data_IF_423172375261
#
_entry.id   IF_423172375261
#
_cell.length_a   1.000
_cell.length_b   1.000
_cell.length_c   1.000
_cell.angle_alpha   90.00
_cell.angle_beta   90.00
_cell.angle_gamma   90.00
#
_symmetry.space_group_name_H-M   'P 1'
#
loop_
_entity.id
_entity.type
_entity.pdbx_description
1 polymer ?
#
# COMPACT_ATOMS: atom_id res chain seq x y z
N UNK A 1 9.76 -17.13 -3.63
CA UNK A 1 10.92 -16.98 -2.88
C UNK A 1 12.01 -17.21 -4.18
N UNK A 2 11.82 -17.69 -5.66
CA UNK A 2 12.75 -17.63 -6.66
C UNK A 2 12.73 -16.82 -6.90
N UNK A 3 11.76 -15.66 -6.74
CA UNK A 3 12.72 -14.61 -7.08
C UNK A 3 13.68 -13.42 -6.68
N UNK A 4 13.71 -13.47 -5.30
CA UNK A 4 14.43 -13.07 -4.47
C UNK A 4 16.11 -13.81 -5.27
N UNK A 5 16.03 -15.06 -5.02
CA UNK A 5 17.20 -15.84 -5.73
C UNK A 5 18.12 -15.27 -7.19
N UNK A 6 17.04 -14.99 -7.85
CA UNK A 6 17.31 -14.82 -8.98
C UNK A 6 18.20 -13.32 -9.28
N UNK A 7 17.90 -12.04 -8.17
CA UNK A 7 17.99 -11.27 -7.93
C UNK A 7 19.22 -10.75 -7.36
N UNK A 8 19.86 -11.84 -6.49
CA UNK A 8 21.01 -11.60 -5.27
C UNK A 8 22.29 -12.59 -6.22
N UNK A 9 22.53 -12.84 -7.21
CA UNK A 9 23.49 -13.34 -8.06
C UNK A 9 24.48 -12.63 -8.99
N UNK A 10 24.20 -11.07 -8.21
CA UNK A 10 24.60 -10.03 -9.16
C UNK A 10 25.81 -9.09 -8.65
N UNK A 11 25.61 -9.28 -6.88
CA UNK A 11 26.13 -8.50 -5.96
C UNK A 11 27.80 -8.55 -5.77
N UNK A 12 28.01 -9.81 -6.31
CA UNK A 12 29.49 -9.94 -6.32
C UNK A 12 30.41 -9.43 -7.44
N UNK A 13 29.69 -8.79 -8.98
CA UNK A 13 31.12 -8.72 -9.61
C UNK A 13 30.16 -8.03 -11.13
N UNK A 14 31.15 -6.33 -11.19
CA UNK A 14 31.02 -5.46 -12.00
C UNK A 14 29.90 -4.32 -11.25
N UNK A 15 29.84 -3.84 -10.70
CA UNK A 15 29.54 -2.49 -10.75
C UNK A 15 29.61 -1.24 -11.35
N UNK A 16 30.85 -1.61 -12.56
CA UNK A 16 30.94 -0.70 -13.47
C UNK A 16 30.58 -0.41 -14.93
N UNK A 17 30.03 -1.77 -15.20
CA UNK A 17 29.13 -1.53 -16.87
C UNK A 17 27.54 -0.76 -17.03
N UNK A 18 27.10 -0.81 -15.61
CA UNK A 18 25.40 -0.53 -15.76
C UNK A 18 25.04 1.15 -15.58
N UNK A 19 26.03 1.96 -15.37
CA UNK A 19 25.74 3.38 -15.55
C UNK A 19 25.20 3.97 -16.91
N UNK A 20 24.40 3.52 -17.94
CA UNK A 20 24.15 3.89 -19.55
C UNK A 20 23.13 3.16 -19.97
N UNK A 21 21.92 3.45 -19.29
CA UNK A 21 20.61 2.93 -19.28
C UNK A 21 19.52 3.73 -18.53
N UNK A 22 20.14 5.32 -18.39
CA UNK A 22 18.87 6.11 -17.52
C UNK A 22 17.73 6.07 -18.71
N UNK A 23 16.44 5.96 -18.69
CA UNK A 23 15.20 6.59 -19.31
C UNK A 23 15.28 8.13 -19.31
N UNK A 24 15.16 8.81 -20.38
CA UNK A 24 14.41 10.34 -19.94
C UNK A 24 13.43 10.14 -19.65
N UNK A 25 13.35 11.63 -18.78
CA UNK A 25 12.46 11.56 -17.71
C UNK A 25 11.24 11.65 -17.43
N UNK A 26 10.44 10.85 -18.95
CA UNK A 26 9.17 10.72 -18.76
C UNK A 26 8.43 9.56 -18.37
N UNK A 27 8.04 9.99 -17.26
CA UNK A 27 7.29 9.15 -15.90
C UNK A 27 5.65 8.88 -16.70
N UNK A 28 5.57 7.85 -17.08
CA UNK A 28 4.06 7.53 -17.42
C UNK A 28 2.71 8.32 -16.12
N UNK A 29 2.52 9.47 -16.22
CA UNK A 29 2.02 9.98 -15.15
C UNK A 29 0.44 10.86 -15.37
N UNK A 30 -0.42 10.58 -14.60
CA UNK A 30 -1.86 10.87 -15.12
C UNK A 30 -2.78 10.51 -15.74
N UNK A 31 -4.06 11.35 -16.27
CA UNK A 31 -4.65 10.91 -16.54
C UNK A 31 -4.97 10.11 -18.39
N UNK A 32 -3.60 10.49 -18.78
CA UNK A 32 -3.66 10.51 -20.14
C UNK A 32 -2.20 10.11 -20.45
N UNK A 33 -1.57 9.13 -19.52
CA UNK A 33 0.07 8.74 -19.94
C UNK A 33 0.32 8.27 -21.12
N UNK A 34 1.66 8.34 -21.40
CA UNK A 34 2.53 7.99 -22.81
C UNK A 34 2.85 7.15 -21.78
N UNK A 35 2.18 5.57 -22.16
CA UNK A 35 3.18 4.17 -21.56
C UNK A 35 4.41 3.82 -22.76
N UNK A 36 5.71 4.48 -22.30
CA UNK A 36 6.99 3.54 -22.72
C UNK A 36 6.89 2.31 -23.04
N UNK A 37 7.54 1.69 -23.43
CA UNK A 37 7.61 0.42 -24.54
C UNK A 37 8.42 -0.16 -23.47
N UNK A 38 7.83 -1.85 -23.10
CA UNK A 38 8.59 -2.33 -22.15
C UNK A 38 9.72 -2.50 -22.75
N UNK A 39 10.94 -2.36 -21.53
CA UNK A 39 12.09 -2.77 -21.79
C UNK A 39 12.59 -4.24 -21.42
N UNK A 40 12.20 -5.05 -22.01
CA UNK A 40 12.86 -6.63 -21.65
C UNK A 40 14.28 -6.95 -20.99
N UNK A 41 14.24 -6.64 -19.82
CA UNK A 41 15.38 -6.39 -18.42
C UNK A 41 15.63 -8.45 -18.39
N UNK A 42 16.70 -8.75 -18.94
CA UNK A 42 17.37 -9.68 -18.55
C UNK A 42 17.81 -10.30 -17.13
N UNK A 43 18.20 -9.19 -16.88
CA UNK A 43 18.72 -8.56 -15.14
C UNK A 43 17.88 -7.71 -14.38
N UNK A 44 17.29 -8.02 -13.64
CA UNK A 44 15.93 -6.52 -12.88
C UNK A 44 17.34 -5.57 -12.22
N UNK A 45 16.82 -4.01 -12.20
CA UNK A 45 17.16 -3.38 -11.79
C UNK A 45 17.11 -3.11 -10.25
N UNK A 46 18.13 -3.60 -9.33
CA UNK A 46 18.01 -3.31 -8.11
C UNK A 46 18.64 -1.93 -7.20
N UNK A 47 18.16 -1.33 -6.36
CA UNK A 47 18.58 -0.12 -5.65
C UNK A 47 17.48 0.08 -4.88
N UNK A 48 18.51 -0.55 -3.20
CA UNK A 48 17.46 -0.42 -2.39
C UNK A 48 18.28 0.26 -1.02
N UNK A 49 17.55 1.49 -0.57
CA UNK A 49 18.33 2.75 0.05
C UNK A 49 18.48 1.95 1.56
N UNK A 50 19.24 1.86 2.01
CA UNK A 50 19.57 1.71 3.63
C UNK A 50 18.16 2.31 3.96
N UNK A 51 17.20 1.61 5.28
CA UNK A 51 16.97 2.30 6.11
C UNK A 51 17.28 2.67 7.53
N UNK A 52 17.12 3.99 7.38
CA UNK A 52 17.84 4.38 8.44
C UNK A 52 16.71 5.65 9.85
N UNK A 53 15.82 5.63 9.28
CA UNK A 53 15.06 6.35 10.20
C UNK A 53 15.20 7.56 10.40
N UNK A 54 14.35 8.58 11.12
CA UNK A 54 14.37 10.25 11.71
C UNK A 54 15.36 10.56 13.04
N UNK A 55 16.50 10.92 12.57
CA UNK A 55 17.18 10.91 13.71
C UNK A 55 17.68 12.48 13.78
N UNK A 56 17.97 12.99 14.80
CA UNK A 56 18.24 14.37 14.50
C UNK A 56 17.18 15.52 15.08
N UNK A 57 16.28 15.34 14.72
CA UNK A 57 15.00 16.41 14.66
C UNK A 57 14.86 16.38 13.23
N UNK A 58 15.54 15.86 12.47
CA UNK A 58 14.59 15.78 11.14
C UNK A 58 13.44 15.07 10.99
N UNK A 59 12.54 15.93 9.96
CA UNK A 59 11.00 16.00 10.11
C UNK A 59 10.34 15.29 8.18
N UNK A 60 10.26 15.37 8.24
CA UNK A 60 9.21 15.18 6.60
C UNK A 60 9.25 16.80 6.41
N UNK A 61 9.20 16.91 4.53
CA UNK A 61 8.79 17.78 4.17
C UNK A 61 7.87 18.29 3.66
N UNK A 62 7.46 19.42 3.77
CA UNK A 62 5.49 20.01 3.80
C UNK A 62 5.37 20.62 2.76
N UNK A 63 4.36 20.39 1.72
CA UNK A 63 4.04 21.51 1.17
C UNK A 63 3.60 23.02 2.11
N UNK A 64 3.35 23.93 0.75
CA UNK A 64 4.10 25.22 1.78
C UNK A 64 1.92 25.66 2.20
N UNK A 65 2.28 26.16 3.48
CA UNK A 65 0.80 26.10 4.25
C UNK A 65 0.64 24.89 5.54
N UNK A 66 1.43 23.87 5.14
CA UNK A 66 1.18 22.34 6.02
C UNK A 66 2.56 22.54 6.96
N UNK A 67 2.35 21.88 7.98
CA UNK A 67 2.79 21.46 9.25
C UNK A 67 2.46 19.70 9.41
N UNK A 68 3.81 19.51 10.04
CA UNK A 68 4.04 18.04 10.60
C UNK A 68 4.42 17.82 11.92
N UNK A 69 3.79 16.50 12.87
CA UNK A 69 4.61 15.83 13.96
C UNK A 69 4.53 14.75 14.06
N UNK A 70 4.78 14.11 15.04
CA UNK A 70 4.57 12.90 15.16
C UNK A 70 3.52 12.96 16.06
N UNK A 71 2.30 12.30 15.21
CA UNK A 71 1.21 11.69 16.64
C UNK A 71 1.43 10.98 16.76
N UNK A 72 2.19 9.71 16.49
CA UNK A 72 2.88 8.64 17.90
C UNK A 72 3.96 8.22 17.05
N UNK A 73 4.93 7.70 18.09
CA UNK A 73 6.56 7.44 17.92
C UNK A 73 6.59 5.78 18.79
N UNK A 74 8.17 5.09 18.34
CA UNK A 74 7.98 3.65 19.09
C UNK A 74 7.38 2.75 18.73
N UNK A 75 6.85 2.45 17.61
CA UNK A 75 5.94 1.80 16.45
C UNK A 75 6.84 0.50 16.51
N UNK A 76 6.66 -0.79 15.67
CA UNK A 76 7.25 -1.81 15.24
C UNK A 76 6.36 -1.96 14.01
N UNK A 77 7.10 -1.13 13.02
CA UNK A 77 6.51 -1.19 11.40
C UNK A 77 4.97 -0.95 11.73
N UNK A 78 4.67 0.21 11.71
CA UNK A 78 3.27 0.27 11.47
C UNK A 78 3.16 0.35 9.83
N UNK A 79 2.26 -0.05 9.55
CA UNK A 79 1.25 -0.31 8.53
C UNK A 79 0.02 -0.04 8.08
N UNK A 80 -1.10 0.21 8.83
CA UNK A 80 -2.20 0.50 8.59
C UNK A 80 -3.01 1.11 9.58
N UNK A 81 -3.58 2.09 9.24
CA UNK A 81 -4.57 3.33 10.32
C UNK A 81 -6.10 3.03 10.53
N UNK A 82 -6.73 3.32 11.80
CA UNK A 82 -7.89 3.21 11.72
C UNK A 82 -8.37 3.77 12.66
N UNK A 83 -9.06 4.76 12.20
CA UNK A 83 -9.49 5.93 13.18
C UNK A 83 -11.05 5.43 14.04
N UNK A 84 -11.12 5.37 15.20
CA UNK A 84 -12.36 4.97 15.56
C UNK A 84 -13.18 6.08 15.63
N UNK A 85 -14.81 5.59 15.76
CA UNK A 85 -15.89 6.99 16.25
C UNK A 85 -15.25 7.68 17.30
N UNK A 86 -14.68 7.28 18.82
CA UNK A 86 -14.36 7.63 20.01
C UNK A 86 -13.18 8.54 19.55
N UNK A 87 -12.28 8.69 18.53
CA UNK A 87 -11.27 9.28 18.14
C UNK A 87 -10.00 8.74 18.24
N UNK A 88 -10.31 7.61 19.21
CA UNK A 88 -9.03 6.79 18.77
C UNK A 88 -8.17 6.11 17.87
N UNK A 89 -6.54 5.84 17.55
CA UNK A 89 -6.22 5.41 16.55
C UNK A 89 -5.79 3.96 16.79
N UNK A 90 -6.34 3.40 15.93
CA UNK A 90 -5.67 1.47 16.08
C UNK A 90 -4.77 1.36 15.05
N UNK A 91 -3.21 1.31 14.62
CA UNK A 91 -2.50 1.21 14.25
C UNK A 91 -1.91 -0.60 14.05
N UNK A 92 -1.97 -1.43 12.88
CA UNK A 92 -1.61 -2.60 12.42
C UNK A 92 -0.04 -2.35 12.50
N UNK A 93 0.92 -3.27 12.99
CA UNK A 93 2.18 -3.39 13.20
C UNK A 93 2.65 -4.71 12.68
N UNK A 94 2.90 -4.70 11.79
CA UNK A 94 3.48 -5.87 11.13
C UNK A 94 4.37 -5.56 9.77
N UNK A 95 5.11 -6.59 9.69
CA UNK A 95 6.24 -7.24 9.00
C UNK A 95 5.97 -8.40 7.76
N UNK A 96 6.59 -8.61 6.65
CA UNK A 96 7.00 -9.76 6.29
C UNK A 96 8.09 -10.53 6.96
N UNK A 97 7.01 -11.67 6.91
CA UNK A 97 7.99 -12.88 7.47
C UNK A 97 9.00 -13.58 6.02
N UNK A 98 9.98 -13.87 6.23
CA UNK A 98 10.99 -14.74 5.66
C UNK A 98 10.46 -16.20 5.84
N UNK A 99 10.35 -16.95 5.21
CA UNK A 99 10.91 -18.34 5.24
C UNK A 99 12.09 -18.64 5.39
N UNK A 100 12.58 -20.08 6.13
CA UNK A 100 14.24 -20.24 6.46
C UNK A 100 15.00 -20.26 5.58
N UNK A 101 15.70 -19.54 4.97
CA UNK A 101 16.89 -19.74 4.15
C UNK A 101 17.09 -20.94 3.95
N UNK A 102 17.19 -21.30 2.61
CA UNK A 102 17.64 -22.89 2.15
C UNK A 102 19.08 -22.99 1.36
N UNK A 103 19.01 -21.60 0.70
CA UNK A 103 20.62 -21.62 0.06
C UNK A 103 21.46 -20.19 0.99
N UNK A 104 22.88 -20.42 0.00
CA UNK A 104 23.92 -19.39 0.80
C UNK A 104 23.29 -17.71 -0.27
N UNK A 105 22.39 -18.13 -1.07
CA UNK A 105 21.74 -17.11 -1.85
C UNK A 105 20.71 -16.05 -0.85
N UNK A 106 19.79 -17.52 -0.32
CA UNK A 106 18.74 -16.81 0.37
C UNK A 106 18.89 -16.04 1.58
N UNK A 107 20.70 -16.26 1.81
CA UNK A 107 20.71 -15.95 3.17
C UNK A 107 21.62 -14.26 2.87
N UNK A 108 22.84 -14.05 1.90
CA UNK A 108 22.72 -13.08 1.27
C UNK A 108 21.24 -11.98 1.19
N UNK A 109 20.20 -12.63 0.40
CA UNK A 109 19.09 -11.95 0.23
C UNK A 109 18.27 -11.17 1.26
N UNK A 110 17.89 -12.52 1.82
CA UNK A 110 17.53 -12.18 3.38
C UNK A 110 18.33 -10.97 4.08
N UNK A 111 19.57 -10.97 4.30
CA UNK A 111 20.26 -9.88 4.59
C UNK A 111 20.42 -8.53 4.16
N UNK A 112 20.22 -8.71 2.93
CA UNK A 112 19.90 -7.10 2.23
C UNK A 112 18.54 -7.08 2.61
N UNK A 113 17.61 -7.86 2.74
CA UNK A 113 16.07 -7.54 3.05
C UNK A 113 15.63 -6.58 4.44
N UNK A 114 16.86 -7.72 5.45
CA UNK A 114 16.89 -7.32 7.00
C UNK A 114 17.03 -5.79 6.41
N UNK A 115 18.57 -5.44 6.23
CA UNK A 115 19.07 -3.92 5.98
C UNK A 115 17.77 -2.76 5.89
N UNK A 116 17.12 -3.26 4.71
CA UNK A 116 16.36 -2.29 4.13
C UNK A 116 14.79 -2.53 4.71
N UNK A 117 15.11 -2.74 6.01
CA UNK A 117 13.57 -3.11 7.06
C UNK A 117 12.47 -3.97 6.61
N UNK A 118 12.51 -4.47 5.54
CA UNK A 118 12.19 -5.04 4.32
C UNK A 118 11.19 -6.25 4.60
N UNK A 119 11.97 -7.24 5.73
CA UNK A 119 11.31 -7.98 6.51
C UNK A 119 12.15 -8.53 7.48
N UNK A 120 11.74 -9.26 8.65
CA UNK A 120 11.83 -9.41 9.57
C UNK A 120 10.90 -10.03 10.75
N UNK A 121 11.15 -10.17 11.87
CA UNK A 121 10.34 -10.74 12.96
C UNK A 121 8.88 -9.62 12.95
N UNK A 122 7.75 -9.75 13.22
CA UNK A 122 6.83 -8.63 12.83
C UNK A 122 6.01 -8.94 14.18
N UNK A 123 6.10 -7.93 14.68
CA UNK A 123 4.66 -7.54 15.93
C UNK A 123 3.55 -8.39 16.19
N UNK A 124 2.86 -8.65 15.22
CA UNK A 124 2.03 -9.45 14.92
C UNK A 124 0.73 -8.77 15.99
N UNK A 125 0.42 -7.43 15.61
CA UNK A 125 -0.47 -6.72 16.72
C UNK A 125 -0.87 -5.90 16.57
N UNK A 126 -2.46 -5.04 16.82
CA UNK A 126 -3.01 -3.95 16.67
C UNK A 126 -2.81 -2.97 18.00
N UNK A 127 -2.17 -1.90 17.94
CA UNK A 127 -2.07 -0.86 19.07
C UNK A 127 -3.37 0.36 18.76
N UNK A 128 -3.83 0.97 20.28
CA UNK A 128 -4.63 1.38 20.37
C UNK A 128 -3.58 2.79 20.66
N UNK A 129 -4.04 3.86 20.14
CA UNK A 129 -2.90 5.52 20.89
C UNK A 129 -4.62 6.44 20.69
N UNK A 130 -4.15 7.22 22.14
CA UNK A 130 -5.48 7.71 21.89
C UNK A 130 -4.49 9.27 22.41
N UNK A 131 -4.90 10.78 22.06
CA UNK A 131 -4.43 11.85 22.09
C UNK A 131 -5.74 12.47 22.80
N UNK A 132 -5.19 12.63 24.22
CA UNK A 132 -6.31 12.44 24.95
C UNK A 132 -6.74 13.90 25.76
N UNK A 133 -5.15 15.27 25.50
CA UNK A 133 -5.57 16.41 25.97
C UNK A 133 -5.93 16.65 24.28
N UNK A 134 -5.76 16.46 23.59
CA UNK A 134 -6.06 16.97 21.67
C UNK A 134 -4.90 17.63 21.56
N UNK A 135 -3.94 17.78 21.62
CA UNK A 135 -2.63 18.57 21.36
C UNK A 135 -2.12 18.35 20.01
N UNK A 136 -2.63 16.83 19.28
CA UNK A 136 -2.17 15.80 18.00
C UNK A 136 -0.69 14.94 18.27
N UNK A 137 -0.73 14.75 19.47
CA UNK A 137 0.45 13.60 20.26
C UNK A 137 -0.64 13.12 20.80
N UNK A 138 -0.87 11.16 20.42
CA UNK A 138 -0.71 10.94 21.18
C UNK A 138 -0.17 10.15 22.64
N UNK A 139 -0.57 10.67 23.82
CA UNK A 139 0.05 10.26 25.45
C UNK A 139 0.09 8.69 25.84
N UNK A 140 -1.54 8.01 25.10
CA UNK A 140 -1.76 6.68 25.50
C UNK A 140 -1.54 5.69 24.85
N UNK A 141 -1.40 4.54 24.69
CA UNK A 141 -1.15 3.53 24.36
C UNK A 141 -0.87 2.26 24.83
N UNK A 142 -2.22 1.42 24.16
CA UNK A 142 -2.26 0.02 24.74
C UNK A 142 -2.13 -0.73 23.72
N UNK A 143 -2.09 -2.69 23.63
CA UNK A 143 -2.22 -3.46 23.08
C UNK A 143 -3.39 -3.59 22.94
N UNK A 144 -3.99 -3.47 21.48
CA UNK A 144 -6.13 -3.96 21.23
C UNK A 144 -5.75 -4.98 20.85
N UNK A 145 -4.73 -5.77 20.16
CA UNK A 145 -5.03 -7.07 19.61
C UNK A 145 -3.77 -7.74 19.55
N UNK A 146 -3.13 -8.83 19.71
CA UNK A 146 -2.16 -9.46 19.98
C UNK A 146 -2.07 -10.96 19.33
N UNK A 147 -0.69 -11.30 19.02
CA UNK A 147 -0.88 -12.74 18.38
C UNK A 147 -1.67 -12.83 16.99
N UNK A 148 -1.84 -11.97 15.94
CA UNK A 148 -2.57 -11.72 15.00
C UNK A 148 -1.65 -12.56 14.40
N UNK A 149 -2.01 -13.06 12.58
CA UNK A 149 -1.18 -13.41 11.52
C UNK A 149 -1.02 -12.66 10.60
N UNK A 150 0.19 -11.26 10.61
CA UNK A 150 0.71 -10.32 9.93
C UNK A 150 -0.56 -9.20 9.18
N UNK A 151 -1.28 -8.82 10.71
CA UNK A 151 -2.19 -7.61 10.28
C UNK A 151 -2.10 -6.85 9.65
N UNK A 152 -3.31 -6.39 8.88
CA UNK A 152 -3.10 -5.38 7.96
C UNK A 152 -4.49 -3.89 8.30
N UNK A 153 -5.52 -4.48 7.31
CA UNK A 153 -6.50 -3.99 7.14
C UNK A 153 -7.71 -3.84 8.29
N UNK A 154 -8.11 -2.93 8.55
CA UNK A 154 -9.11 -2.56 10.18
C UNK A 154 -10.72 -1.98 9.41
N UNK A 155 -11.84 -2.54 10.36
CA UNK A 155 -13.08 -2.20 10.32
C UNK A 155 -13.58 -2.11 10.82
N UNK A 156 -14.84 -1.49 11.30
CA UNK A 156 -15.51 -1.53 12.69
C UNK A 156 -17.28 -1.15 11.64
N UNK A 157 -18.27 -2.45 12.17
CA UNK A 157 -19.16 -1.89 11.86
C UNK A 157 -20.25 -2.22 12.98
N UNK A 158 -21.12 -1.53 13.52
CA UNK A 158 -21.69 -1.16 14.57
C UNK A 158 -20.62 -1.66 15.79
N UNK A 159 -20.84 -3.39 16.60
CA UNK A 159 -20.27 -3.87 17.86
C UNK A 159 -19.14 -4.99 17.02
N UNK A 160 -18.56 -5.13 15.70
CA UNK A 160 -18.16 -5.70 15.43
C UNK A 160 -16.92 -5.16 14.50
N UNK A 161 -16.05 -5.45 15.07
CA UNK A 161 -14.39 -5.27 14.72
C UNK A 161 -13.91 -6.34 13.49
N UNK A 162 -13.79 -6.06 12.39
CA UNK A 162 -12.89 -6.42 11.66
C UNK A 162 -11.57 -6.35 11.21
N UNK A 163 -10.61 -7.82 11.18
CA UNK A 163 -9.53 -7.78 11.44
C UNK A 163 -8.88 -8.24 10.06
N UNK A 164 -8.17 -7.83 9.01
CA UNK A 164 -7.78 -8.65 7.57
C UNK A 164 -6.24 -8.83 8.40
N UNK A 165 -6.00 -10.33 8.20
CA UNK A 165 -4.63 -10.79 8.23
C UNK A 165 -4.52 -11.37 6.74
N UNK A 166 -2.90 -11.85 6.81
CA UNK A 166 -2.56 -12.79 5.51
C UNK A 166 -3.41 -13.52 5.04
N UNK A 167 -3.53 -14.59 6.26
CA UNK A 167 -4.58 -15.90 5.98
C UNK A 167 -6.20 -15.32 5.97
N UNK A 168 -6.53 -14.41 5.89
CA UNK A 168 -7.95 -14.38 6.36
C UNK A 168 -8.51 -13.25 6.86
N UNK A 169 -10.10 -12.93 7.19
CA UNK A 169 -10.78 -12.00 8.22
C UNK A 169 -10.82 -12.45 9.48
N UNK A 170 -10.82 -12.07 10.30
CA UNK A 170 -11.19 -12.14 11.64
C UNK A 170 -12.42 -11.11 12.55
N UNK A 171 -13.01 -11.66 12.82
CA UNK A 171 -13.82 -10.68 13.89
C UNK A 171 -14.50 -10.68 15.22
N UNK A 172 -14.15 -9.68 15.70
CA UNK A 172 -14.21 -9.50 17.14
C UNK A 172 -15.41 -8.58 17.39
N UNK A 173 -15.89 -9.31 18.90
CA UNK A 173 -16.95 -8.43 19.30
C UNK A 173 -16.00 -7.15 19.83
N UNK A 174 -16.57 -5.78 20.07
CA UNK A 174 -16.17 -4.40 20.39
C UNK A 174 -17.21 -3.59 21.03
N UNK A 175 -16.76 -3.24 22.21
CA UNK A 175 -17.89 -2.80 23.01
C UNK A 175 -16.92 -0.77 22.83
N UNK A 176 -17.82 0.09 22.14
CA UNK A 176 -17.12 1.74 22.14
C UNK A 176 -16.69 1.89 23.71
N UNK A 177 -15.28 2.59 23.17
CA UNK A 177 -14.64 2.58 24.49
C UNK A 177 -13.53 1.65 25.19
N UNK A 178 -13.77 0.31 24.18
CA UNK A 178 -12.89 -0.55 24.40
C UNK A 178 -11.27 -0.42 24.32
N UNK A 179 -10.30 -0.75 25.01
CA UNK A 179 -9.22 -0.40 24.69
C UNK A 179 -8.15 -1.74 24.26
N UNK A 180 -8.70 -2.94 24.96
CA UNK A 180 -8.48 -3.57 23.96
C UNK A 180 -9.60 -5.23 23.68
N UNK A 181 -8.67 -6.14 23.12
CA UNK A 181 -9.65 -7.34 22.35
C UNK A 181 -9.34 -8.36 22.93
N UNK A 182 -9.96 -9.54 23.22
CA UNK A 182 -9.56 -10.77 23.48
C UNK A 182 -9.65 -11.76 23.01
N UNK A 183 -8.77 -12.70 22.92
CA UNK A 183 -8.91 -14.09 22.06
C UNK A 183 -9.02 -13.99 20.72
N UNK A 184 -8.95 -15.00 20.07
CA UNK A 184 -8.16 -14.85 18.27
C UNK A 184 -9.02 -14.31 17.70
N UNK A 185 -10.43 -13.93 17.63
CA UNK A 185 -11.58 -13.70 16.64
C UNK A 185 -11.97 -14.83 15.99
N UNK A 186 -13.45 -14.68 15.29
CA UNK A 186 -13.54 -15.12 15.22
C UNK A 186 -13.31 -15.55 13.34
N UNK A 187 -12.64 -17.06 12.95
CA UNK A 187 -12.46 -16.49 11.34
C UNK A 187 -13.51 -16.60 10.34
N UNK A 188 -13.74 -15.40 9.62
CA UNK A 188 -15.11 -15.79 8.92
C UNK A 188 -14.93 -15.97 7.33
N UNK A 189 -13.56 -15.71 6.61
CA UNK A 189 -12.63 -16.12 5.15
C UNK A 189 -11.50 -16.53 6.14
N UNK A 190 -11.47 -17.40 4.76
CA UNK A 190 -9.69 -17.95 4.52
C UNK A 190 -9.25 -17.51 3.53
N UNK A 191 -8.29 -16.78 3.38
CA UNK A 191 -6.81 -16.35 2.42
C UNK A 191 -5.56 -17.33 2.41
N UNK A 192 -5.12 -17.87 0.92
CA UNK A 192 -3.96 -18.30 0.80
C UNK A 192 -2.93 -17.64 0.92
N UNK A 193 -2.27 -17.40 2.16
CA UNK A 193 -1.21 -16.67 2.67
C UNK A 193 0.03 -17.04 1.23
N UNK A 194 1.25 -16.06 1.71
CA UNK A 194 2.12 -15.69 0.94
C UNK A 194 1.99 -14.61 -0.40
N UNK A 195 3.15 -14.53 -0.84
CA UNK A 195 3.10 -13.31 -1.86
C UNK A 195 2.78 -11.72 -1.32
N UNK A 196 2.01 -11.44 -2.23
CA UNK A 196 1.35 -10.11 -1.47
C UNK A 196 0.69 -10.36 -0.14
N UNK A 197 1.09 -10.13 0.55
CA UNK A 197 0.46 -10.83 2.09
C UNK A 197 -0.50 -9.72 2.91
N UNK A 198 -0.67 -8.63 2.25
CA UNK A 198 -1.45 -7.37 2.46
C UNK A 198 -3.03 -7.75 2.51
N UNK A 199 -3.83 -7.56 3.54
CA UNK A 199 -5.48 -7.69 3.53
C UNK A 199 -6.11 -6.37 4.05
N UNK A 200 -6.42 -5.10 3.03
CA UNK A 200 -6.83 -3.97 3.29
C UNK A 200 -8.17 -4.37 3.41
N UNK A 201 -9.08 -3.39 4.13
CA UNK A 201 -10.52 -3.63 4.47
C UNK A 201 -10.94 -2.69 4.38
N UNK A 202 -12.44 -2.28 3.70
CA UNK A 202 -12.87 -0.62 3.59
C UNK A 202 -14.42 -1.07 3.89
N UNK A 203 -14.85 -0.63 4.47
CA UNK A 203 -16.98 -1.03 4.91
C UNK A 203 -17.41 0.04 3.84
N UNK A 204 -18.14 -0.80 2.83
CA UNK A 204 -19.15 0.04 2.51
C UNK A 204 -19.74 1.19 3.09
N UNK A 205 -20.45 2.41 2.09
CA UNK A 205 -21.55 3.76 2.57
C UNK A 205 -22.54 3.28 3.66
N UNK A 206 -22.88 2.16 3.26
CA UNK A 206 -24.03 1.33 4.03
C UNK A 206 -24.11 0.55 5.58
N UNK A 207 -22.78 0.15 5.79
CA UNK A 207 -22.10 -0.94 6.17
C UNK A 207 -22.66 -2.03 6.40
N UNK A 208 -23.36 -2.62 4.80
CA UNK A 208 -23.48 -3.59 4.64
C UNK A 208 -22.47 -4.80 4.12
N UNK A 209 -21.62 -4.07 3.84
CA UNK A 209 -20.42 -5.30 3.06
C UNK A 209 -18.94 -4.66 3.64
N UNK A 210 -18.16 -5.11 3.62
CA UNK A 210 -16.27 -4.97 3.48
C UNK A 210 -15.87 -6.22 2.16
N UNK A 211 -15.15 -4.33 2.26
CA UNK A 211 -14.07 -5.28 0.61
C UNK A 211 -12.89 -5.74 1.06
N UNK A 212 -11.91 -6.69 0.53
CA UNK A 212 -10.90 -7.02 0.88
C UNK A 212 -9.85 -7.04 -0.05
N UNK A 213 -8.77 -6.21 0.19
CA UNK A 213 -7.17 -6.33 -1.46
C UNK A 213 -6.85 -7.97 -1.02
N UNK A 214 -6.64 -8.39 -1.90
CA UNK A 214 -5.75 -9.62 -2.37
C UNK A 214 -5.35 -9.48 -3.33
N UNK A 215 -3.86 -8.96 -3.38
CA UNK A 215 -2.63 -9.33 -4.28
C UNK A 215 -2.07 -10.53 -4.97
N UNK A 216 -1.46 -10.82 -5.32
CA UNK A 216 -1.01 -11.85 -6.41
C UNK A 216 0.09 -12.62 -5.59
N UNK A 217 0.40 -13.99 -6.05
CA UNK A 217 1.51 -15.23 -5.44
C UNK A 217 2.53 -14.02 -6.16
N UNK A 218 2.51 -14.38 -7.26
CA UNK A 218 3.87 -14.14 -7.93
C UNK A 218 3.88 -12.78 -8.91
N UNK A 219 4.60 -12.57 -9.18
CA UNK A 219 5.30 -11.34 -10.39
C UNK A 219 4.28 -11.18 -11.65
N UNK A 220 3.98 -12.38 -12.49
CA UNK A 220 3.39 -12.61 -13.68
C UNK A 220 2.52 -14.12 -13.87
N UNK A 221 2.73 -14.59 -12.57
CA UNK A 221 1.62 -16.04 -12.20
C UNK A 221 2.23 -17.00 -12.57
N UNK A 222 3.84 -16.52 -12.88
CA UNK A 222 5.16 -17.67 -12.61
C UNK A 222 4.98 -18.55 -11.86
N UNK A 223 4.48 -18.72 -10.67
CA UNK A 223 4.16 -19.60 -9.69
C UNK A 223 3.50 -20.87 -10.18
N UNK A 224 2.45 -20.19 -11.19
CA UNK A 224 1.34 -21.16 -11.96
C UNK A 224 0.15 -21.07 -11.42
N UNK A 225 -0.72 -20.83 -12.53
CA UNK A 225 -2.20 -19.68 -12.34
C UNK A 225 -3.00 -20.65 -11.85
N UNK A 226 -3.00 -21.37 -11.46
CA UNK A 226 -3.80 -22.82 -10.25
C UNK A 226 -3.54 -21.74 -8.85
N UNK A 227 -2.15 -21.33 -8.94
CA UNK A 227 -1.88 -20.90 -7.22
C UNK A 227 -2.69 -19.64 -7.09
N UNK A 228 -2.78 -18.99 -8.29
CA UNK A 228 -3.31 -17.44 -7.99
C UNK A 228 -4.68 -17.46 -8.05
N UNK A 229 -5.43 -18.65 -7.83
CA UNK A 229 -6.81 -18.47 -8.03
C UNK A 229 -7.50 -17.97 -6.47
N UNK A 230 -8.45 -16.75 -6.51
CA UNK A 230 -8.99 -15.96 -5.50
C UNK A 230 -7.89 -14.94 -5.15
N UNK A 231 -6.57 -14.54 -5.75
CA UNK A 231 -5.74 -13.38 -5.70
C UNK A 231 -5.75 -12.64 -6.76
N UNK A 232 -5.11 -11.52 -6.75
CA UNK A 232 -5.20 -10.30 -7.70
C UNK A 232 -6.03 -9.70 -7.96
N UNK A 233 -7.36 -9.99 -7.31
CA UNK A 233 -8.50 -9.11 -6.97
C UNK A 233 -9.62 -8.57 -5.41
N UNK A 234 -9.94 -8.05 -5.70
CA UNK A 234 -10.30 -7.06 -4.87
C UNK A 234 -12.01 -8.21 -4.40
N UNK A 235 -12.03 -8.83 -2.50
CA UNK A 235 -13.27 -9.52 -2.77
C UNK A 235 -14.33 -8.24 -1.71
N UNK A 236 -15.75 -9.24 -1.77
CA UNK A 236 -16.68 -8.68 -0.98
C UNK A 236 -17.24 -9.79 -0.33
N UNK A 237 -17.16 -9.06 1.11
CA UNK A 237 -17.67 -10.10 1.96
C UNK A 237 -19.10 -9.15 2.84
N UNK A 238 -20.18 -10.08 2.57
CA UNK A 238 -21.34 -9.59 3.52
C UNK A 238 -21.35 -9.55 4.77
N UNK A 239 -21.66 -8.54 5.25
CA UNK A 239 -21.92 -8.32 6.78
C UNK A 239 -22.76 -9.77 7.16
N UNK A 240 -23.40 -9.29 7.14
CA UNK A 240 -25.00 -9.95 7.68
C UNK A 240 -25.08 -11.52 7.84
N UNK A 241 -24.33 -12.22 6.13
CA UNK A 241 -23.94 -13.23 6.32
C UNK A 241 -22.65 -14.07 5.72
N UNK A 242 -21.75 -13.70 6.27
CA UNK A 242 -20.82 -13.80 6.15
C UNK A 242 -19.81 -14.49 4.66
N UNK A 243 -20.93 -14.61 3.61
CA UNK A 243 -20.30 -14.46 2.43
C UNK A 243 -19.74 -13.61 1.87
N UNK A 244 -18.47 -14.72 1.31
CA UNK A 244 -17.95 -13.62 0.56
C UNK A 244 -17.56 -14.18 -1.05
N UNK A 245 -17.49 -13.55 -1.76
CA UNK A 245 -17.01 -13.43 -3.60
C UNK A 245 -15.75 -12.52 -3.81
N UNK A 246 -15.80 -12.90 -5.39
CA UNK A 246 -15.04 -11.92 -5.79
C UNK A 246 -15.70 -10.62 -6.32
N UNK A 247 -14.83 -9.64 -5.67
CA UNK A 247 -15.78 -8.36 -6.26
C UNK A 247 -15.53 -7.70 -7.54
N UNK A 248 -13.45 -7.94 -8.13
CA UNK A 248 -13.11 -7.85 -9.25
C UNK A 248 -11.82 -8.17 -9.02
N UNK A 249 -11.16 -8.66 -10.63
CA UNK A 249 -9.90 -8.92 -10.72
C UNK A 249 -8.80 -8.67 -11.69
N UNK A 250 -7.79 -9.09 -11.91
CA UNK A 250 -6.63 -8.63 -12.67
C UNK A 250 -6.12 -7.39 -11.93
N UNK A 251 -6.20 -7.16 -10.72
CA UNK A 251 -5.55 -6.21 -10.04
C UNK A 251 -4.86 -6.99 -8.90
N UNK A 252 -3.48 -6.49 -9.77
CA UNK A 252 -2.00 -7.50 -9.40
C UNK A 252 -2.26 -7.72 -7.82
N UNK A 253 -1.64 -6.17 -7.36
CA UNK A 253 -1.06 -6.15 -5.85
C UNK A 253 -2.23 -4.71 -5.64
N UNK A 254 -3.77 -5.25 -5.34
CA UNK A 254 -4.50 -3.67 -5.31
C UNK A 254 -4.65 -3.74 -3.63
N UNK A 255 -3.87 -2.62 -2.97
CA UNK A 255 -4.17 -2.48 -1.42
C UNK A 255 -4.77 -1.49 -1.18
N UNK A 256 -4.68 0.13 -1.09
CA UNK A 256 -5.73 1.08 -0.79
C UNK A 256 -6.37 0.90 -1.53
N UNK A 257 -8.10 1.23 -0.62
CA UNK A 257 -9.55 1.51 -1.08
C UNK A 257 -9.88 2.27 -0.44
N UNK A 258 -11.00 3.35 -1.00
CA UNK A 258 -11.61 4.45 -1.04
C UNK A 258 -12.81 5.02 -1.41
N UNK A 259 -13.83 4.81 -0.95
CA UNK A 259 -15.07 5.57 -1.65
C UNK A 259 -14.80 7.04 -1.83
N UNK A 260 -15.33 7.50 -3.17
CA UNK A 260 -15.50 8.45 -3.61
C UNK A 260 -16.52 8.80 -3.68
N UNK A 261 -17.07 10.17 -2.81
CA UNK A 261 -18.71 9.90 -2.00
C UNK A 261 -19.60 10.57 -3.50
N UNK A 262 -19.24 11.57 -4.35
CA UNK A 262 -20.35 12.15 -5.29
C UNK A 262 -20.75 11.25 -6.29
N UNK A 263 -19.93 10.09 -6.53
CA UNK A 263 -20.41 8.83 -7.67
C UNK A 263 -21.18 7.39 -6.66
N UNK A 264 -20.12 7.91 -5.28
CA UNK A 264 -20.07 6.33 -4.36
C UNK A 264 -19.41 5.09 -5.27
N UNK A 265 -18.48 5.56 -6.34
CA UNK A 265 -17.47 4.80 -6.71
C UNK A 265 -16.41 4.12 -5.54
N UNK A 266 -16.38 2.82 -5.63
CA UNK A 266 -14.94 2.30 -5.02
C UNK A 266 -14.09 2.83 -5.95
N UNK A 267 -12.70 3.56 -5.21
CA UNK A 267 -11.50 3.49 -5.83
C UNK A 267 -10.17 2.77 -5.11
N UNK A 268 -9.11 2.29 -5.61
CA UNK A 268 -8.10 1.61 -5.43
C UNK A 268 -6.84 1.91 -6.07
N UNK A 269 -5.58 1.78 -5.01
CA UNK A 269 -4.31 1.90 -5.50
C UNK A 269 -3.57 0.74 -5.64
N UNK A 270 -3.09 0.40 -7.46
CA UNK A 270 -2.72 -0.87 -7.28
C UNK A 270 -1.46 -0.74 -7.98
N UNK A 271 -0.41 -1.98 -7.23
CA UNK A 271 1.25 -1.85 -7.41
C UNK A 271 1.30 -2.90 -8.57
N UNK A 272 1.74 -2.45 -9.60
CA UNK A 272 1.72 -3.18 -11.36
C UNK A 272 3.19 -4.42 -11.00
N UNK A 273 3.68 -5.08 -12.17
CA UNK A 273 4.53 -6.22 -11.99
C UNK A 273 5.71 -5.50 -12.28
N UNK A 274 7.00 -6.35 -12.18
CA UNK A 274 7.78 -5.85 -12.11
C UNK A 274 8.64 -6.36 -13.30
N UNK A 275 9.77 -5.97 -14.17
CA UNK A 275 10.84 -6.49 -14.74
C UNK A 275 10.72 -5.74 -16.36
N UNK A 276 9.65 -4.69 -16.29
CA UNK A 276 9.85 -3.94 -17.76
C UNK A 276 10.16 -2.93 -18.44
N UNK A 277 11.31 -2.58 -17.16
CA UNK A 277 11.62 -1.08 -17.18
C UNK A 277 11.77 -0.38 -15.97
N UNK A 278 12.37 0.76 -15.87
CA UNK A 278 11.70 1.81 -15.03
C UNK A 278 10.66 2.19 -14.90
N UNK A 279 9.87 2.71 -15.91
CA UNK A 279 8.39 3.23 -16.44
C UNK A 279 7.29 2.59 -16.86
N UNK A 280 7.37 1.45 -17.04
CA UNK A 280 6.70 0.15 -17.65
C UNK A 280 6.42 -1.23 -16.73
N UNK A 281 5.59 -1.32 -15.70
CA UNK A 281 4.05 -0.39 -16.19
C UNK A 281 3.80 0.32 -15.08
N UNK A 282 3.41 1.52 -15.45
CA UNK A 282 3.05 2.45 -14.43
C UNK A 282 2.22 1.53 -12.89
N UNK A 283 2.40 2.29 -11.76
CA UNK A 283 1.45 1.72 -10.39
C UNK A 283 0.11 2.77 -11.09
N UNK A 284 -1.14 2.75 -10.18
CA UNK A 284 -2.55 3.15 -10.38
C UNK A 284 -3.20 3.34 -9.58
N UNK A 285 -4.16 4.38 -10.11
CA UNK A 285 -5.59 4.95 -9.21
C UNK A 285 -6.69 4.61 -10.44
N UNK A 286 -7.36 4.05 -10.06
CA UNK A 286 -8.84 3.73 -10.60
C UNK A 286 -10.03 3.27 -9.96
N UNK A 287 -10.74 3.42 -10.18
CA UNK A 287 -12.29 3.24 -10.06
C UNK A 287 -12.27 1.72 -9.96
N UNK A 288 -12.96 1.21 -9.36
CA UNK A 288 -13.76 0.02 -9.44
C UNK A 288 -14.78 -1.23 -9.80
N UNK A 289 -14.62 -0.97 -10.83
CA UNK A 289 -16.96 -1.82 -11.04
C UNK A 289 -16.63 -3.33 -11.09
N UNK A 290 -17.48 -3.52 -10.08
CA UNK A 290 -18.37 -4.97 -10.04
C UNK A 290 -18.31 -5.74 -11.41
N UNK A 291 -17.62 -7.37 -11.28
CA UNK A 291 -17.00 -8.26 -12.22
C UNK A 291 -16.11 -8.04 -13.22
N UNK A 292 -15.14 -6.34 -13.03
CA UNK A 292 -14.14 -5.98 -13.64
C UNK A 292 -13.21 -6.89 -14.01
N UNK A 293 -12.36 -6.54 -14.80
CA UNK A 293 -10.97 -6.90 -15.14
C UNK A 293 -9.74 -6.15 -15.49
N UNK A 294 -8.55 -5.95 -14.77
CA UNK A 294 -7.83 -5.16 -15.13
C UNK A 294 -6.86 -5.29 -15.60
N UNK A 295 -6.65 -6.41 -16.06
CA UNK A 295 -5.59 -6.81 -17.00
C UNK A 295 -4.88 -8.08 -16.23
N UNK A 296 -4.50 -7.95 -15.45
CA UNK A 296 -2.85 -9.18 -14.85
C UNK A 296 -3.40 -10.63 -15.12
N UNK A 297 -2.93 -11.14 -15.18
CA UNK A 297 -1.50 -11.59 -15.58
C UNK A 297 -0.95 -11.03 -17.13
N UNK A 298 -2.34 -10.53 -17.88
CA UNK A 298 -2.66 -10.99 -19.31
C UNK A 298 -1.91 -9.91 -20.21
N UNK A 299 -2.55 -8.19 -19.36
CA UNK A 299 -1.98 -7.56 -20.03
C UNK A 299 -1.98 -6.39 -18.83
N UNK A 300 -1.39 -5.07 -19.36
CA UNK A 300 -0.83 -4.22 -18.20
C UNK A 300 -1.88 -2.91 -18.91
N UNK A 301 -2.34 -1.69 -18.43
CA UNK A 301 -2.55 -0.44 -18.46
C UNK A 301 -3.23 -0.48 -19.73
N UNK A 302 -4.90 -1.16 -19.36
CA UNK A 302 -5.77 -1.71 -20.38
C UNK A 302 -5.18 -2.68 -20.76
N UNK A 303 -5.27 -2.65 -22.75
CA UNK A 303 -5.03 -3.56 -23.33
C UNK A 303 -3.65 -4.16 -23.96
N UNK A 304 -2.14 -3.18 -23.17
CA UNK A 304 -1.21 -3.93 -23.55
C UNK A 304 -0.62 -5.23 -23.11
N UNK A 305 -0.69 -6.07 -23.68
CA UNK A 305 -0.14 -7.55 -24.15
C UNK A 305 1.26 -7.83 -23.29
N UNK A 306 1.08 -8.38 -22.04
CA UNK A 306 2.23 -8.93 -21.60
C UNK A 306 2.68 -10.38 -22.30
N UNK A 307 3.68 -10.25 -23.17
CA UNK A 307 4.09 -11.43 -24.03
C UNK A 307 4.88 -12.69 -23.01
N UNK A 308 5.08 -12.41 -22.07
CA UNK A 308 6.01 -13.43 -21.22
C UNK A 308 4.95 -14.19 -20.35
N UNK A 309 3.80 -13.92 -20.91
CA UNK A 309 3.05 -15.06 -20.01
C UNK A 309 2.01 -15.76 -21.26
N UNK A 310 1.32 -16.87 -20.80
CA UNK A 310 0.76 -17.32 -21.73
C UNK A 310 -0.78 -16.55 -21.85
N UNK A 311 -1.22 -16.46 -23.03
CA UNK A 311 -2.21 -15.11 -23.99
C UNK A 311 -3.20 -16.19 -23.54
N UNK A 312 -4.39 -15.21 -22.93
CA UNK A 312 -5.67 -15.50 -23.06
C UNK A 312 -6.54 -14.10 -23.72
N UNK A 313 -6.01 -14.39 -24.98
CA UNK A 313 -7.41 -13.14 -25.90
C UNK A 313 -8.79 -12.51 -25.28
N UNK A 314 -9.47 -13.78 -24.78
CA UNK A 314 -10.51 -13.20 -24.23
C UNK A 314 -10.60 -12.00 -22.92
N UNK A 315 -9.18 -12.45 -22.21
CA UNK A 315 -9.31 -11.84 -20.98
C UNK A 315 -9.01 -10.23 -20.99
N UNK A 316 -7.88 -10.25 -22.44
CA UNK A 316 -7.13 -8.97 -22.61
C UNK A 316 -8.52 -8.37 -23.34
N UNK A 317 -9.15 -9.18 -24.29
CA UNK A 317 -10.62 -8.02 -24.77
C UNK A 317 -11.22 -7.19 -23.82
N UNK A 318 -11.27 -7.75 -22.30
CA UNK A 318 -11.93 -7.56 -21.50
C UNK A 318 -11.77 -6.43 -20.34
N UNK A 319 -10.08 -6.40 -20.40
CA UNK A 319 -9.91 -5.53 -19.64
C UNK A 319 -10.02 -4.13 -19.69
N UNK A 320 -10.04 -3.25 -18.52
CA UNK A 320 -10.64 -2.24 -18.28
C UNK A 320 -9.45 -1.14 -18.16
N UNK A 321 -9.00 0.20 -18.96
CA UNK A 321 -7.80 0.73 -18.81
C UNK A 321 -7.72 1.23 -17.53
N UNK A 322 -7.20 1.87 -16.69
CA UNK A 322 -6.94 2.36 -15.32
C UNK A 322 -7.09 4.00 -15.53
N UNK A 323 -7.84 4.67 -14.54
CA UNK A 323 -7.99 6.07 -14.79
C UNK A 323 -6.99 6.80 -14.85
N UNK A 324 -6.03 6.57 -13.85
CA UNK A 324 -4.66 7.64 -13.63
C UNK A 324 -3.20 6.58 -13.64
N UNK A 325 -2.75 6.91 -14.00
CA UNK A 325 -1.17 6.30 -13.91
C UNK A 325 -0.45 7.21 -12.76
N UNK A 326 0.20 6.80 -11.87
CA UNK A 326 0.64 7.15 -10.50
C UNK A 326 2.57 7.09 -10.11
N UNK A 327 3.29 6.49 -11.97
CA UNK A 327 4.55 6.28 -12.44
C UNK A 327 4.99 4.89 -12.07
N UNK A 328 6.28 4.18 -12.26
CA UNK A 328 6.56 3.36 -12.42
C UNK A 328 6.90 3.09 -10.84
N UNK A 329 6.77 1.60 -10.16
CA UNK A 329 7.27 1.18 -9.19
C UNK A 329 7.18 1.98 -8.05
N UNK A 330 5.83 3.02 -7.96
CA UNK A 330 5.94 3.87 -6.98
C UNK A 330 5.30 3.13 -5.47
N UNK A 331 5.19 1.84 -5.33
CA UNK A 331 4.42 1.12 -4.51
C UNK A 331 3.51 2.04 -3.43
N UNK A 332 2.73 2.32 -4.43
CA UNK A 332 1.39 2.96 -3.72
C UNK A 332 0.60 1.81 -2.86
N UNK A 333 0.33 2.32 -1.80
CA UNK A 333 -0.30 1.69 -0.78
C UNK A 333 -1.49 1.82 0.22
N UNK A 334 -1.14 3.28 1.17
CA UNK A 334 -2.26 4.03 1.31
C UNK A 334 -3.17 5.18 0.46
N UNK A 335 -4.22 4.46 0.57
CA UNK A 335 -5.41 5.61 0.01
C UNK A 335 -6.36 5.62 0.95
N UNK A 336 -6.65 7.24 1.10
CA UNK A 336 -8.20 7.59 1.37
C UNK A 336 -8.37 8.83 0.95
N UNK A 337 -10.01 9.03 0.77
CA UNK A 337 -10.51 9.80 0.43
C UNK A 337 -10.61 11.29 1.32
N UNK A 338 -10.01 12.44 0.66
CA UNK A 338 -9.71 13.89 1.69
C UNK A 338 -10.97 14.77 0.93
N UNK A 339 -12.02 15.09 2.27
CA UNK A 339 -13.09 16.16 1.73
C UNK A 339 -12.28 17.41 1.36
N UNK A 340 -13.28 18.28 0.96
CA UNK A 340 -12.45 19.45 0.83
C UNK A 340 -12.63 20.40 1.85
N UNK A 341 -11.77 21.47 2.37
CA UNK A 341 -11.40 21.98 3.68
C UNK A 341 -10.30 20.95 5.12
N UNK A 342 -10.16 20.22 4.80
CA UNK A 342 -9.46 19.20 5.06
C UNK A 342 -8.06 19.83 5.49
N UNK A 343 -6.82 20.28 4.34
CA UNK A 343 -6.05 20.92 4.14
C UNK A 343 -5.91 22.26 3.11
N UNK A 344 -5.49 23.19 3.87
CA UNK A 344 -5.04 24.68 3.34
C UNK A 344 -5.12 24.10 1.56
N UNK A 345 -5.25 24.70 0.54
CA UNK A 345 -4.34 24.58 -0.84
C UNK A 345 -5.10 23.84 -1.55
N UNK A 346 -5.80 22.27 -1.00
CA UNK A 346 -5.89 21.10 -1.86
C UNK A 346 -7.28 20.78 -1.49
N UNK A 347 -8.74 20.94 -2.01
CA UNK A 347 -9.66 20.74 -2.44
C UNK A 347 -10.28 19.49 -1.72
N UNK A 348 -10.79 18.69 -2.50
CA UNK A 348 -11.53 17.07 -2.17
C UNK A 348 -10.64 16.26 -3.53
N UNK A 349 -10.60 15.05 -2.94
CA UNK A 349 -9.35 14.77 -3.93
C UNK A 349 -9.13 13.21 -3.06
N UNK A 350 -8.12 12.60 -3.54
CA UNK A 350 -7.55 11.19 -3.60
C UNK A 350 -5.90 11.33 -2.58
N UNK A 351 -5.62 10.88 -0.88
CA UNK A 351 -4.59 11.11 -0.78
C UNK A 351 -4.12 9.72 -0.65
N UNK A 352 -2.51 9.92 -1.22
CA UNK A 352 -2.01 8.26 -1.91
C UNK A 352 -0.83 8.27 -0.85
N UNK A 353 -0.25 7.30 -0.38
CA UNK A 353 1.09 6.96 0.69
C UNK A 353 1.63 6.42 -0.54
N UNK A 354 3.11 6.67 -0.90
CA UNK A 354 3.67 6.03 -1.63
C UNK A 354 5.28 5.38 -1.24
N UNK A 355 5.07 4.50 -0.56
CA UNK A 355 5.97 3.30 -0.27
C UNK A 355 7.59 3.47 -0.91
N UNK A 356 7.48 3.63 -2.03
CA UNK A 356 8.65 3.75 -2.67
C UNK A 356 9.30 2.71 -3.49
N UNK A 357 10.09 2.33 -4.92
CA UNK A 357 10.37 1.64 -5.41
C UNK A 357 11.55 1.13 -4.88
N UNK A 358 12.31 -0.14 -5.59
CA UNK A 358 13.60 -0.61 -4.98
C UNK A 358 14.36 -1.51 -5.81
N UNK A 359 13.50 -1.01 -7.56
CA UNK A 359 14.16 -1.31 -8.65
C UNK A 359 13.86 -0.93 -9.88
N UNK A 360 13.85 0.68 -9.89
CA UNK A 360 14.34 1.75 -10.46
C UNK A 360 15.81 1.70 -10.77
N UNK A 361 16.47 2.39 -11.37
CA UNK A 361 17.51 3.27 -11.58
C UNK A 361 17.68 4.70 -10.66
N UNK A 362 16.78 5.12 -10.87
CA UNK A 362 16.11 6.24 -10.09
C UNK A 362 15.34 6.25 -9.90
N UNK A 363 15.18 5.93 -8.24
CA UNK A 363 14.14 5.76 -7.28
C UNK A 363 12.82 7.04 -7.28
N UNK A 364 11.94 6.31 -7.11
CA UNK A 364 10.09 6.88 -7.30
C UNK A 364 9.50 6.43 -6.19
N UNK A 365 8.21 7.54 -5.55
CA UNK A 365 7.56 7.56 -4.60
C UNK A 365 8.09 7.97 -3.55
N UNK A 366 8.26 7.40 -2.30
CA UNK A 366 9.06 7.97 -1.08
C UNK A 366 8.01 9.25 -0.42
N UNK A 367 6.85 8.99 -0.32
CA UNK A 367 6.16 10.49 -0.81
C UNK A 367 4.76 10.51 -0.30
N UNK A 368 4.21 11.40 0.42
CA UNK A 368 2.37 11.00 0.31
C UNK A 368 2.36 12.61 -0.70
N UNK A 369 1.20 12.03 -1.47
CA UNK A 369 0.50 12.52 -2.74
C UNK A 369 -0.90 12.95 -2.56
N UNK A 370 -0.89 14.05 -3.15
CA UNK A 370 -2.89 14.36 -3.46
C UNK A 370 -3.12 14.17 -5.16
N UNK A 371 -4.09 13.76 -5.47
CA UNK A 371 -4.84 13.86 -6.79
C UNK A 371 -5.94 14.48 -6.65
N UNK A 372 -6.20 15.36 -7.28
CA UNK A 372 -7.58 16.29 -7.07
C UNK A 372 -8.32 15.48 -7.47
N UNK A 373 -9.46 15.68 -7.24
CA UNK A 373 -10.98 15.40 -7.88
C UNK A 373 -12.12 16.61 -8.62
N UNK A 374 -12.99 16.31 -9.20
CA UNK A 374 -14.29 16.96 -10.03
C UNK A 374 -15.03 16.04 -10.33
N UNK A 375 -16.59 16.35 -10.05
CA UNK A 375 -17.71 15.25 -10.92
C UNK A 375 -16.80 13.73 -10.33
N UNK A 376 -16.59 13.39 -9.50
CA UNK A 376 -16.41 11.76 -9.05
C UNK A 376 -15.37 11.35 -9.98
N UNK A 377 -13.94 12.15 -10.69
CA UNK A 377 -12.93 11.63 -11.30
C UNK A 377 -11.61 12.27 -10.94
N UNK A 378 -10.24 12.02 -11.14
CA UNK A 378 -9.12 12.54 -11.36
C UNK A 378 -9.11 14.05 -11.96
N UNK A 379 -8.79 15.17 -11.36
CA UNK A 379 -9.01 16.64 -12.29
C UNK A 379 -8.20 17.05 -12.55
N UNK A 380 -6.87 16.87 -12.48
CA UNK A 380 -5.37 17.48 -12.47
C UNK A 380 -4.39 16.81 -11.87
N UNK A 381 -3.13 17.45 -11.80
CA UNK A 381 -1.96 16.91 -11.99
C UNK A 381 -2.02 16.24 -10.12
N UNK A 382 -1.30 15.32 -10.07
CA UNK A 382 -0.71 15.15 -8.51
C UNK A 382 -0.12 15.70 -7.68
N UNK A 383 -0.25 16.39 -6.62
CA UNK A 383 0.57 17.14 -5.95
C UNK A 383 1.64 16.52 -4.51
N UNK A 384 2.49 16.97 -4.26
CA UNK A 384 3.11 16.50 -3.08
C UNK A 384 2.54 17.05 -1.68
N UNK A 385 2.20 16.09 -0.51
CA UNK A 385 1.87 16.70 0.62
C UNK A 385 3.34 16.55 1.63
N UNK A 386 3.62 15.47 1.29
CA UNK A 386 4.96 15.14 2.53
C UNK A 386 6.09 14.61 1.32
N UNK A 387 7.45 15.07 1.00
CA UNK A 387 8.51 14.62 0.65
C UNK A 387 9.71 14.38 1.69
N UNK A 388 10.82 14.41 1.04
CA UNK A 388 12.03 14.11 2.07
C UNK A 388 11.86 12.77 2.43
N UNK A 389 11.81 11.70 2.32
CA UNK A 389 12.23 10.83 2.61
C UNK A 389 13.30 9.76 2.50
N UNK A 390 13.92 10.25 1.29
CA UNK A 390 14.83 9.85 0.39
C UNK A 390 16.33 10.64 0.80
N UNK A 391 17.34 9.90 0.95
CA UNK A 391 18.31 11.62 1.02
C UNK A 391 18.77 11.36 -0.67
N UNK A 392 19.08 12.53 -0.87
CA UNK A 392 19.61 13.38 -2.32
C UNK A 392 20.29 12.26 -2.83
N UNK A 393 20.95 11.56 -2.54
CA UNK A 393 21.94 10.68 -3.26
C UNK A 393 21.36 9.08 -3.38
N UNK A 394 19.93 9.15 -2.79
CA UNK A 394 19.21 7.97 -2.87
C UNK A 394 19.98 6.80 -2.29
N UNK A 395 20.72 6.86 -1.01
CA UNK A 395 21.37 5.48 -0.21
C UNK A 395 20.41 5.65 1.20
N UNK A 396 19.62 6.44 1.22
CA UNK A 396 19.39 6.05 2.66
C UNK A 396 17.75 6.19 2.78
N UNK A 397 17.01 5.69 3.08
CA UNK A 397 15.41 6.07 3.73
C UNK A 397 15.75 6.23 4.53
N UNK A 398 14.50 7.94 4.99
CA UNK A 398 14.42 8.17 6.58
C UNK A 398 13.27 7.57 7.22
N UNK A 399 12.21 7.24 5.72
CA UNK A 399 11.08 6.49 5.73
C UNK A 399 10.21 6.20 4.96
N UNK A 400 9.20 5.77 4.85
CA UNK A 400 8.23 5.19 3.87
C UNK A 400 6.92 4.93 4.33
N UNK A 401 6.22 5.93 3.67
CA UNK A 401 4.54 6.23 3.74
C UNK A 401 3.81 4.83 3.47
N UNK A 402 2.83 4.29 4.10
CA UNK A 402 2.20 3.33 4.26
C UNK A 402 0.85 3.69 4.28
N UNK A 403 -0.03 3.22 5.04
CA UNK A 403 -1.71 3.87 5.49
C UNK A 403 -1.58 5.41 5.62
N UNK A 404 -2.69 5.67 4.91
CA UNK A 404 -3.15 7.00 5.18
C UNK A 404 -4.96 7.15 5.67
N UNK A 405 -4.75 7.85 6.73
CA UNK A 405 -6.41 8.34 7.06
C UNK A 405 -6.61 9.49 7.43
N UNK A 406 -7.95 10.26 7.42
CA UNK A 406 -7.90 11.56 7.87
C UNK A 406 -8.26 11.57 9.76
N UNK A 407 -7.48 12.09 10.09
CA UNK A 407 -7.49 12.41 11.59
C UNK A 407 -9.07 12.41 12.17
N UNK A 408 -9.72 12.22 13.28
CA UNK A 408 -11.03 12.89 13.88
C UNK A 408 -11.35 13.90 14.00
N UNK A 409 -10.45 14.46 13.64
CA UNK A 409 -10.91 15.84 13.93
C UNK A 409 -11.07 16.45 12.41
N UNK A 410 -11.29 16.13 11.79
CA UNK A 410 -11.58 15.90 10.18
C UNK A 410 -10.69 17.12 9.39
N UNK A 411 -9.70 17.48 9.76
CA UNK A 411 -8.34 18.72 9.48
C UNK A 411 -7.36 18.55 9.40
N UNK A 412 -7.09 17.12 9.83
CA UNK A 412 -5.49 16.14 9.73
C UNK A 412 -5.61 15.07 8.76
N UNK A 413 -4.46 14.92 8.57
CA UNK A 413 -4.46 12.96 7.91
C UNK A 413 -3.02 12.53 8.58
N UNK A 414 -3.49 11.47 8.97
CA UNK A 414 -2.38 10.70 9.51
C UNK A 414 -1.80 9.41 8.63
N UNK A 415 -0.50 9.26 8.91
CA UNK A 415 0.61 8.61 8.11
C UNK A 415 1.40 7.84 8.64
N UNK A 416 0.90 6.01 8.39
CA UNK A 416 2.30 5.49 8.82
C UNK A 416 3.86 5.05 8.29
N UNK A 417 4.44 5.52 8.72
CA UNK A 417 5.92 5.50 8.52
C UNK A 417 6.58 4.29 9.05
N UNK A 418 6.77 3.08 8.27
CA UNK A 418 7.38 1.51 8.59
C UNK A 418 8.41 1.52 8.55
N UNK A 419 9.41 2.75 7.95
CA UNK A 419 10.42 3.00 8.18
C UNK A 419 11.19 3.62 9.66
N UNK A 420 10.26 4.77 9.76
CA UNK A 420 10.64 5.68 10.85
C UNK A 420 9.83 5.15 12.52
N UNK A 421 9.03 4.03 12.16
CA UNK A 421 8.35 3.67 13.29
C UNK A 421 7.74 4.39 13.97
N UNK A 422 6.84 5.42 12.83
CA UNK A 422 6.48 6.45 13.49
C UNK A 422 4.47 6.77 12.74
N UNK A 423 3.49 7.26 13.48
CA UNK A 423 2.55 7.97 12.76
C UNK A 423 2.97 9.34 12.54
N UNK A 424 2.75 9.88 11.42
CA UNK A 424 3.13 11.36 11.08
C UNK A 424 2.05 11.91 10.64
N UNK A 425 1.39 13.33 11.64
CA UNK A 425 0.35 13.86 11.60
C UNK A 425 0.58 15.52 10.96
N UNK A 426 -0.21 15.14 9.36
CA UNK A 426 0.22 16.42 9.23
C UNK A 426 -1.70 17.45 9.13
N UNK A 427 -1.11 19.16 9.15
CA UNK A 427 -2.44 20.08 9.37
C UNK A 427 -1.67 21.04 8.62
N UNK A 428 -2.97 22.39 9.16
CA UNK A 428 -2.22 23.72 8.74
C UNK A 428 -1.44 23.93 9.64
N UNK A 429 -0.29 24.87 8.80
CA UNK A 429 0.63 25.36 10.03
C UNK A 429 -0.45 26.62 10.19
N UNK A 430 0.22 27.35 11.28
CA UNK A 430 -0.33 28.36 12.00
C UNK A 430 -0.45 29.52 11.40
#
# INVERSE_FOLDING_TARGET
MEFVAKATAIVGGTLAFLRRLGSPDTQAFGAHPEIPEARKQGIMTLKMPVAEGWKNGRLPICAPGLKVNAFASGLDHPRWIEVLPNGDVLVAESKEQAGPPKTLMDHAAQATMRRVKAIGKSANRVTLWRDADKDGTAEIREVFVENQNQPFGMALVGNRFYLGNTDGIRVFDYTSGDTALTGEGEKLVTFKPHGHWTRSLLVSPDGTKIYAGVGSLSNIGDAGMDLEEGRAAIWELDVATGNARIFASGLRNAVGMAWEPETGKLWTVVNERDGLGDETPPDYLTSVQEGGFYGWPYCYWGKTVDDRVPQDPKMVAQAITPDFALGGHTASLGLCWMPDGTLPGFGAGMVIGQHGSWNRSKLSGYKLIFVPFQNGAPSGPARDILSGFLSEDEKLAYGRPVGVTIGADGKSLLMADDVGDIIWRVTAAD
#
